data_IF_429994288771
#
_entry.id   IF_429994288771
#
_cell.length_a   1.000
_cell.length_b   1.000
_cell.length_c   1.000
_cell.angle_alpha   90.00
_cell.angle_beta   90.00
_cell.angle_gamma   90.00
#
_symmetry.space_group_name_H-M   'P 1'
#
loop_
_entity.id
_entity.type
_entity.pdbx_description
1 polymer ?
#
# COMPACT_ATOMS: atom_id res chain seq x y z
N UNK A 1 -12.94 3.00 6.02
CA UNK A 1 -12.35 3.49 6.93
C UNK A 1 -12.88 4.85 6.86
N UNK A 2 -13.71 5.28 7.99
CA UNK A 2 -13.71 6.35 8.80
C UNK A 2 -12.76 7.48 8.03
N UNK A 3 -12.68 8.64 7.40
CA UNK A 3 -11.99 10.07 7.63
C UNK A 3 -11.16 10.07 8.51
N UNK A 4 -9.85 10.07 8.76
CA UNK A 4 -9.47 10.07 9.93
C UNK A 4 -9.18 11.83 10.43
N UNK A 5 -8.87 12.38 9.41
CA UNK A 5 -8.96 14.30 9.09
C UNK A 5 -10.95 14.34 9.21
N UNK A 6 -11.73 13.47 8.98
CA UNK A 6 -13.09 13.73 9.50
C UNK A 6 -13.33 13.58 11.30
N UNK A 7 -12.73 12.13 11.83
CA UNK A 7 -12.71 12.48 13.02
C UNK A 7 -12.19 13.24 13.86
N UNK A 8 -11.10 13.66 13.57
CA UNK A 8 -10.13 14.76 13.78
C UNK A 8 -11.25 16.33 13.99
N UNK A 9 -11.62 16.61 12.99
CA UNK A 9 -12.79 17.49 13.01
C UNK A 9 -13.80 17.39 13.77
N UNK A 10 -14.53 16.42 13.39
CA UNK A 10 -15.32 16.19 14.52
C UNK A 10 -14.97 15.76 16.03
N UNK A 11 -14.10 15.25 16.44
CA UNK A 11 -13.74 15.84 17.91
C UNK A 11 -13.36 17.21 18.35
N UNK A 12 -12.75 17.89 17.74
CA UNK A 12 -12.38 19.15 17.36
C UNK A 12 -13.66 20.15 18.10
N UNK A 13 -14.83 19.86 17.17
CA UNK A 13 -15.93 20.50 17.14
C UNK A 13 -16.83 20.02 18.19
N UNK A 14 -16.26 18.78 19.06
CA UNK A 14 -17.23 18.49 19.99
C UNK A 14 -17.09 18.94 21.25
N UNK A 15 -15.14 19.27 21.42
CA UNK A 15 -14.42 20.36 22.11
C UNK A 15 -14.98 21.73 22.12
N UNK A 16 -14.96 22.49 21.33
CA UNK A 16 -15.44 23.65 20.56
C UNK A 16 -16.49 24.06 21.11
N UNK A 17 -18.10 23.15 21.08
CA UNK A 17 -19.19 23.44 21.36
C UNK A 17 -19.26 22.76 23.03
N UNK A 18 -18.56 22.15 23.76
CA UNK A 18 -19.19 21.46 25.26
C UNK A 18 -19.97 20.62 25.14
N UNK A 19 -19.57 19.85 26.57
CA UNK A 19 -20.06 18.28 26.41
C UNK A 19 -21.90 18.44 26.74
N UNK A 20 -22.00 19.46 27.37
CA UNK A 20 -23.36 20.21 27.64
C UNK A 20 -24.49 20.30 26.84
N UNK A 21 -23.73 21.35 25.99
CA UNK A 21 -24.65 21.65 24.35
C UNK A 21 -25.19 20.57 23.84
N UNK A 22 -26.48 20.88 23.08
CA UNK A 22 -27.16 20.56 22.19
C UNK A 22 -26.93 19.75 21.30
N UNK A 23 -25.54 20.84 20.25
CA UNK A 23 -24.90 20.87 19.28
C UNK A 23 -24.04 19.83 20.06
N UNK A 24 -23.05 19.75 20.72
CA UNK A 24 -22.04 18.99 21.47
C UNK A 24 -22.41 17.51 21.86
N UNK A 25 -23.68 17.11 22.04
CA UNK A 25 -24.68 15.71 22.57
C UNK A 25 -25.05 15.17 20.76
N UNK A 26 -25.47 16.02 19.77
CA UNK A 26 -25.35 15.46 18.77
C UNK A 26 -24.02 14.92 17.73
N UNK A 27 -23.49 15.32 18.37
CA UNK A 27 -21.63 15.36 17.31
C UNK A 27 -21.21 14.48 18.21
N UNK A 28 -21.76 13.72 19.79
CA UNK A 28 -20.94 12.81 20.27
C UNK A 28 -21.69 11.71 19.83
N UNK A 29 -23.23 11.40 19.72
CA UNK A 29 -23.87 10.61 19.32
C UNK A 29 -23.19 9.90 17.74
N UNK A 30 -23.21 11.07 17.15
CA UNK A 30 -22.36 10.90 15.95
C UNK A 30 -20.97 10.36 15.72
N UNK A 31 -20.25 10.46 16.69
CA UNK A 31 -18.69 10.11 16.70
C UNK A 31 -18.82 8.60 17.53
N UNK A 32 -20.03 8.24 18.01
CA UNK A 32 -20.17 6.89 18.84
C UNK A 32 -20.58 5.84 17.73
N UNK A 33 -21.64 5.86 17.01
CA UNK A 33 -22.31 5.73 15.84
C UNK A 33 -21.37 5.22 15.05
N UNK A 34 -20.22 6.16 14.77
CA UNK A 34 -19.20 5.40 13.86
C UNK A 34 -18.22 4.83 14.73
N UNK A 35 -18.13 5.14 15.77
CA UNK A 35 -17.29 3.81 16.59
C UNK A 35 -17.74 2.69 16.33
N UNK A 36 -19.12 2.56 16.54
CA UNK A 36 -19.79 1.35 16.74
C UNK A 36 -19.87 0.76 14.86
N UNK A 37 -19.73 0.95 13.93
CA UNK A 37 -19.15 1.30 12.68
C UNK A 37 -18.52 0.43 12.29
N UNK A 38 -17.41 1.09 12.76
CA UNK A 38 -15.77 0.45 13.00
C UNK A 38 -15.86 -0.37 13.53
N UNK A 39 -16.14 -1.14 14.65
CA UNK A 39 -16.06 -2.12 15.52
C UNK A 39 -16.38 -3.17 14.72
N UNK A 40 -17.92 -2.86 14.53
CA UNK A 40 -18.52 -4.01 13.31
C UNK A 40 -17.67 -4.40 11.96
N UNK A 41 -17.19 -3.38 11.30
CA UNK A 41 -16.44 -3.60 10.20
C UNK A 41 -14.94 -4.66 10.70
N UNK A 42 -14.42 -4.50 12.47
CA UNK A 42 -13.18 -5.05 12.23
C UNK A 42 -13.57 -6.29 13.47
N UNK A 43 -15.14 -6.31 13.38
CA UNK A 43 -15.30 -7.91 14.09
C UNK A 43 -15.75 -8.68 12.48
N UNK A 44 -16.28 -7.86 11.65
CA UNK A 44 -16.67 -8.69 9.98
C UNK A 44 -15.22 -9.29 9.41
N UNK A 45 -14.26 -8.53 9.85
CA UNK A 45 -13.35 -8.70 9.02
C UNK A 45 -12.42 -9.90 9.72
N UNK A 46 -12.67 -9.86 10.95
CA UNK A 46 -11.83 -11.18 11.93
C UNK A 46 -12.26 -12.61 11.53
N UNK A 47 -14.17 -11.88 11.83
CA UNK A 47 -14.24 -13.59 11.23
C UNK A 47 -13.75 -14.00 9.71
N UNK A 48 -14.34 -12.80 8.24
CA UNK A 48 -13.83 -13.34 7.08
C UNK A 48 -12.35 -14.09 6.91
N UNK A 49 -11.22 -13.27 7.48
CA UNK A 49 -10.11 -13.73 8.32
C UNK A 49 -10.36 -15.66 8.53
N UNK A 50 -10.67 -15.63 9.64
CA UNK A 50 -10.76 -17.16 10.03
C UNK A 50 -10.90 -17.88 9.28
N UNK A 51 -12.80 -17.36 8.67
CA UNK A 51 -12.98 -18.35 7.40
C UNK A 51 -11.76 -18.53 6.64
N UNK A 52 -10.94 -17.45 6.09
CA UNK A 52 -10.47 -18.02 4.95
C UNK A 52 -9.00 -19.00 5.82
N UNK A 53 -8.81 -18.51 6.56
CA UNK A 53 -7.84 -19.75 7.58
C UNK A 53 -7.87 -20.65 7.69
N UNK A 54 -9.27 -21.18 8.49
CA UNK A 54 -10.22 -22.52 8.07
C UNK A 54 -9.61 -23.15 6.97
N UNK A 55 -9.34 -22.62 5.82
CA UNK A 55 -8.62 -23.87 4.73
C UNK A 55 -7.43 -24.27 4.73
N UNK A 56 -6.54 -23.64 5.99
CA UNK A 56 -5.37 -24.04 5.88
C UNK A 56 -5.12 -25.44 5.95
N UNK A 57 -4.24 -26.60 5.19
CA UNK A 57 -2.97 -25.67 4.66
C UNK A 57 -2.87 -25.42 3.55
N UNK A 58 -4.48 -25.33 2.71
CA UNK A 58 -4.51 -25.30 1.46
C UNK A 58 -4.81 -23.75 0.92
N UNK A 59 -3.48 -23.72 0.14
CA UNK A 59 -3.04 -22.35 -0.14
C UNK A 59 -3.80 -21.71 -0.93
N UNK A 60 -4.05 -22.47 -2.16
CA UNK A 60 -4.83 -22.92 -3.28
C UNK A 60 -6.80 -21.95 -3.09
N UNK A 61 -7.49 -23.10 -2.30
CA UNK A 61 -8.77 -22.51 -1.30
C UNK A 61 -8.57 -21.18 -0.44
N UNK A 62 -7.30 -20.83 -0.10
CA UNK A 62 -7.67 -19.76 0.29
C UNK A 62 -7.27 -18.64 -0.16
N UNK A 63 -6.72 -18.63 -1.52
CA UNK A 63 -6.80 -17.58 -2.38
C UNK A 63 -7.84 -17.41 -3.24
N UNK A 64 -8.60 -18.58 -3.70
CA UNK A 64 -9.82 -18.46 -4.03
C UNK A 64 -10.83 -17.64 -3.25
N UNK A 65 -10.72 -17.96 -1.76
CA UNK A 65 -11.59 -17.23 -0.80
C UNK A 65 -11.34 -15.79 -0.78
N UNK A 66 -10.10 -15.43 -0.98
CA UNK A 66 -9.67 -14.04 -0.38
C UNK A 66 -10.00 -13.55 -2.01
N UNK A 67 -10.38 -14.23 -2.67
CA UNK A 67 -10.08 -13.24 -4.39
C UNK A 67 -11.67 -12.78 -4.20
N UNK A 68 -12.85 -14.20 -3.35
CA UNK A 68 -14.07 -13.69 -3.75
C UNK A 68 -14.79 -12.70 -2.87
N UNK A 69 -14.12 -12.54 -1.34
CA UNK A 69 -14.12 -11.50 -0.28
C UNK A 69 -13.35 -9.59 -1.32
N UNK A 70 -11.99 -10.15 -2.25
CA UNK A 70 -12.17 -9.14 -2.47
C UNK A 70 -12.97 -8.15 -3.46
N UNK A 71 -12.91 -9.26 -4.90
CA UNK A 71 -14.79 -8.54 -5.16
C UNK A 71 -15.82 -8.10 -5.00
N UNK A 72 -16.29 -8.68 -3.57
CA UNK A 72 -17.25 -8.03 -2.51
C UNK A 72 -16.94 -7.27 -1.77
N UNK A 73 -15.66 -6.41 -1.98
CA UNK A 73 -15.44 -5.53 -1.27
C UNK A 73 -15.43 -5.57 0.14
N UNK A 74 -15.06 -7.01 0.95
CA UNK A 74 -14.92 -7.61 1.93
C UNK A 74 -13.76 -7.89 2.49
N UNK A 75 -12.93 -7.64 1.60
CA UNK A 75 -10.99 -7.30 1.96
C UNK A 75 -10.80 -5.86 1.52
N UNK A 76 -11.71 -4.91 2.41
CA UNK A 76 -11.41 -3.67 2.60
C UNK A 76 -9.68 -2.94 3.86
N UNK A 77 -9.87 -2.01 4.49
CA UNK A 77 -8.86 -2.17 5.20
C UNK A 77 -9.16 -2.25 6.00
N UNK A 78 -9.77 -2.38 6.65
CA UNK A 78 -10.53 -2.98 8.25
C UNK A 78 -9.86 -4.46 7.89
N UNK A 79 -10.11 -5.07 6.97
CA UNK A 79 -9.51 -6.77 6.78
C UNK A 79 -7.86 -6.68 6.92
N UNK A 80 -7.42 -5.87 6.29
CA UNK A 80 -5.58 -5.64 5.97
C UNK A 80 -5.50 -5.00 7.50
N UNK A 81 -6.07 -4.29 8.42
CA UNK A 81 -5.85 -3.94 9.34
C UNK A 81 -5.61 -5.26 10.58
N UNK A 82 -6.58 -5.98 10.74
CA UNK A 82 -6.67 -7.46 11.05
C UNK A 82 -5.32 -8.36 10.78
N UNK A 83 -5.69 -8.67 9.41
CA UNK A 83 -4.52 -9.66 8.63
C UNK A 83 -3.51 -9.13 9.16
N UNK A 84 -2.52 -7.78 9.58
CA UNK A 84 -1.50 -7.54 9.70
C UNK A 84 -1.19 -7.59 10.92
N UNK A 85 -2.38 -7.06 12.08
CA UNK A 85 -2.12 -7.35 13.63
C UNK A 85 -1.85 -8.85 13.57
N UNK A 86 -2.34 -9.55 12.89
CA UNK A 86 -2.29 -11.33 13.24
C UNK A 86 -0.73 -12.01 12.93
N UNK A 87 -0.38 -10.87 11.95
CA UNK A 87 1.22 -11.30 11.40
C UNK A 87 1.74 -10.95 12.31
N UNK A 88 1.81 -9.77 12.77
CA UNK A 88 2.69 -9.23 14.17
C UNK A 88 2.63 -10.10 14.74
N UNK A 89 1.77 -10.28 15.73
CA UNK A 89 1.46 -11.44 16.86
C UNK A 89 1.97 -12.96 16.27
N UNK A 90 2.06 -13.49 15.29
CA UNK A 90 2.51 -14.64 14.56
C UNK A 90 4.30 -14.38 14.54
N UNK A 91 4.75 -13.08 14.24
CA UNK A 91 5.84 -12.96 14.52
C UNK A 91 6.85 -13.04 15.70
N UNK A 92 5.73 -12.36 16.59
CA UNK A 92 6.09 -12.13 18.07
C UNK A 92 6.17 -13.68 19.22
N UNK A 93 5.22 -14.43 18.34
CA UNK A 93 5.33 -15.82 19.14
C UNK A 93 6.53 -16.60 18.87
N UNK A 94 7.24 -16.33 17.92
CA UNK A 94 8.40 -16.45 17.61
C UNK A 94 8.69 -18.55 17.01
N UNK A 95 9.85 -18.97 16.72
CA UNK A 95 10.03 -20.17 16.47
C UNK A 95 8.94 -20.88 15.88
N UNK A 96 7.69 -21.43 16.60
CA UNK A 96 6.53 -21.93 16.77
C UNK A 96 5.46 -21.90 16.08
N UNK A 97 5.63 -20.57 15.51
CA UNK A 97 4.52 -19.79 14.60
C UNK A 97 5.32 -19.68 13.00
N UNK A 98 6.49 -19.73 12.60
CA UNK A 98 7.08 -19.61 11.83
C UNK A 98 6.28 -19.80 10.05
N UNK A 99 4.74 -20.98 10.46
CA UNK A 99 4.19 -21.58 9.34
C UNK A 99 2.91 -20.63 8.91
N UNK A 100 2.64 -20.01 10.48
CA UNK A 100 1.74 -18.63 10.48
C UNK A 100 2.15 -17.68 10.08
N UNK A 101 3.26 -17.17 9.96
CA UNK A 101 4.30 -16.23 9.86
C UNK A 101 4.21 -16.04 7.62
N UNK A 102 4.39 -17.53 7.26
CA UNK A 102 4.83 -17.51 6.15
C UNK A 102 3.12 -17.80 5.19
N UNK A 103 1.94 -18.26 5.96
CA UNK A 103 0.65 -18.22 5.30
C UNK A 103 0.20 -16.95 5.44
N UNK A 104 0.28 -15.61 6.51
CA UNK A 104 0.00 -14.63 6.40
C UNK A 104 0.50 -13.33 5.54
N UNK A 105 2.02 -13.78 5.71
CA UNK A 105 2.28 -13.17 4.65
C UNK A 105 2.49 -13.66 3.33
N UNK A 106 1.93 -14.47 2.50
CA UNK A 106 1.09 -15.15 1.15
C UNK A 106 0.59 -14.40 1.40
N UNK A 107 -1.13 -14.30 2.19
CA UNK A 107 -2.40 -13.70 1.57
C UNK A 107 -2.46 -12.38 1.58
N UNK A 108 -1.19 -11.60 2.92
CA UNK A 108 -0.96 -10.05 2.45
C UNK A 108 -0.35 -9.59 1.07
N UNK A 109 0.56 -10.64 0.55
CA UNK A 109 0.98 -10.12 -0.60
C UNK A 109 0.42 -10.49 -1.31
N UNK A 110 -0.55 -11.48 -1.62
CA UNK A 110 -2.00 -11.75 -2.76
C UNK A 110 -2.42 -10.68 -2.44
N UNK A 111 -3.30 -10.13 -1.68
CA UNK A 111 -4.00 -8.99 -1.74
C UNK A 111 -3.66 -7.65 -2.29
N UNK A 112 -1.93 -7.45 -1.93
CA UNK A 112 -1.81 -6.20 -2.72
C UNK A 112 -1.66 -6.39 -3.85
N UNK A 113 -1.05 -7.79 -4.28
CA UNK A 113 -1.14 -8.02 -5.93
C UNK A 113 -2.36 -7.58 -6.87
N UNK A 114 -3.71 -8.27 -5.89
CA UNK A 114 -5.14 -8.05 -6.20
C UNK A 114 -5.39 -6.68 -6.14
N UNK A 115 -4.68 -5.90 -5.51
CA UNK A 115 -5.01 -4.00 -5.47
C UNK A 115 -4.27 -3.54 -6.59
N UNK A 116 -3.00 -4.19 -6.76
CA UNK A 116 -2.01 -3.41 -7.95
C UNK A 116 -2.72 -3.61 -9.41
N UNK A 117 -3.39 -5.07 -9.61
CA UNK A 117 -3.95 -4.96 -11.01
C UNK A 117 -5.47 -3.91 -11.03
N UNK A 118 -5.64 -3.54 -10.31
CA UNK A 118 -6.82 -2.08 -10.45
C UNK A 118 -5.93 -0.81 -10.51
N UNK A 119 -4.90 -0.56 -10.39
CA UNK A 119 -4.12 0.73 -10.79
C UNK A 119 -3.67 0.74 -11.81
N UNK A 120 -2.87 1.95 -12.42
CA UNK A 120 -2.01 2.25 -13.58
C UNK A 120 -0.66 1.69 -13.34
N UNK A 121 -0.40 1.02 -14.27
CA UNK A 121 1.04 0.30 -14.72
C UNK A 121 2.09 0.90 -13.81
N UNK A 122 2.26 2.17 -13.93
CA UNK A 122 3.08 3.05 -13.43
C UNK A 122 3.13 3.11 -11.87
N UNK A 123 1.72 3.52 -11.27
CA UNK A 123 1.39 3.47 -10.12
C UNK A 123 1.53 1.98 -9.43
N UNK A 124 1.11 0.74 -9.86
CA UNK A 124 1.53 -0.41 -9.63
C UNK A 124 3.02 -0.75 -9.58
N UNK A 125 3.96 -0.49 -10.17
CA UNK A 125 5.43 -0.20 -10.25
C UNK A 125 5.76 0.64 -9.24
N UNK A 126 5.42 1.63 -9.04
CA UNK A 126 5.95 2.67 -7.89
C UNK A 126 5.38 2.07 -6.15
N UNK A 127 4.56 1.68 -6.20
CA UNK A 127 3.93 0.58 -5.03
C UNK A 127 4.92 -0.60 -4.75
N UNK A 128 5.47 -1.56 -6.02
CA UNK A 128 6.06 -2.70 -5.81
C UNK A 128 7.57 -1.83 -5.38
N UNK A 129 8.09 -0.73 -5.71
CA UNK A 129 9.29 -0.50 -5.50
C UNK A 129 9.34 0.13 -4.08
N UNK A 130 7.77 1.19 -3.53
CA UNK A 130 8.00 1.43 -2.52
C UNK A 130 7.77 -0.18 -1.04
N UNK A 131 7.17 -0.95 -1.41
CA UNK A 131 7.07 -1.86 -0.46
C UNK A 131 8.72 -2.87 -0.54
N UNK A 132 9.35 -3.05 -1.63
CA UNK A 132 10.99 -3.09 -1.44
C UNK A 132 11.93 -2.63 -1.03
N UNK A 133 11.41 -1.23 -0.54
CA UNK A 133 11.94 0.08 0.23
C UNK A 133 12.28 -0.37 1.19
N UNK A 134 10.98 -0.88 2.08
CA UNK A 134 11.03 -1.47 3.40
C UNK A 134 12.05 -2.68 3.90
N UNK A 135 12.19 -3.54 2.92
CA UNK A 135 12.82 -4.85 2.94
C UNK A 135 14.31 -4.69 2.82
N UNK A 136 14.82 -3.23 2.61
CA UNK A 136 16.48 -3.20 2.66
C UNK A 136 17.13 -3.44 1.45
N UNK A 137 16.34 -4.13 0.46
CA UNK A 137 16.93 -4.86 -0.54
C UNK A 137 17.07 -4.42 -2.08
N UNK A 138 17.97 -3.39 -1.62
CA UNK A 138 18.27 -2.58 -3.24
C UNK A 138 18.35 -2.80 -4.43
N UNK A 139 18.96 -4.42 -4.14
CA UNK A 139 18.83 -5.65 -5.58
C UNK A 139 17.44 -6.01 -6.00
N UNK A 140 16.52 -6.34 -5.19
CA UNK A 140 15.47 -6.82 -5.68
C UNK A 140 14.21 -5.53 -6.66
N UNK A 141 14.49 -4.39 -5.55
CA UNK A 141 14.34 -2.90 -6.44
C UNK A 141 15.32 -2.64 -7.88
N UNK A 142 15.89 -2.84 -7.92
CA UNK A 142 16.94 -2.57 -9.47
C UNK A 142 16.81 -3.88 -10.33
N UNK A 143 16.46 -4.95 -9.82
CA UNK A 143 15.45 -6.28 -10.75
C UNK A 143 14.47 -5.74 -11.07
N UNK A 144 13.35 -5.54 -10.15
CA UNK A 144 11.68 -5.06 -10.52
C UNK A 144 12.03 -3.72 -11.21
N UNK A 145 13.45 -2.57 -11.41
CA UNK A 145 13.51 -1.71 -12.03
C UNK A 145 13.46 -2.34 -13.64
N UNK A 146 14.32 -2.91 -13.73
CA UNK A 146 15.00 -3.60 -15.15
C UNK A 146 14.08 -4.42 -15.74
N UNK A 147 13.31 -5.31 -14.96
CA UNK A 147 12.10 -6.13 -15.75
C UNK A 147 10.93 -5.09 -16.03
N UNK A 148 10.29 -4.11 -15.55
CA UNK A 148 9.11 -3.50 -15.68
C UNK A 148 9.54 -1.79 -16.36
N UNK A 149 10.36 -1.71 -16.57
CA UNK A 149 10.83 -0.41 -17.25
C UNK A 149 10.87 -0.92 -18.88
N UNK A 150 10.31 -0.38 -19.46
CA UNK A 150 10.42 0.06 -21.04
C UNK A 150 11.80 0.75 -21.28
N UNK A 151 12.71 0.22 -21.59
CA UNK A 151 14.06 1.09 -21.71
C UNK A 151 14.19 0.66 -23.28
N UNK A 152 13.76 0.16 -24.19
CA UNK A 152 13.83 0.61 -25.77
C UNK A 152 13.50 1.58 -26.25
N UNK A 153 13.20 2.76 -25.50
CA UNK A 153 12.51 3.85 -26.11
C UNK A 153 11.32 4.02 -27.39
N UNK A 154 11.26 2.71 -27.52
CA UNK A 154 9.98 2.43 -29.39
C UNK A 154 9.37 1.82 -28.70
N UNK A 155 7.80 2.66 -29.12
CA UNK A 155 6.37 2.08 -28.74
C UNK A 155 6.11 0.68 -29.67
N UNK A 156 7.01 -0.17 -29.68
CA UNK A 156 6.69 -1.30 -30.42
C UNK A 156 5.21 -1.99 -29.63
N UNK A 157 4.12 -2.46 -30.54
CA UNK A 157 2.89 -2.98 -29.75
C UNK A 157 3.26 -4.01 -29.56
N UNK A 158 3.95 -4.26 -28.56
CA UNK A 158 3.95 -5.73 -27.66
C UNK A 158 4.50 -4.84 -25.82
N UNK A 159 4.51 -3.50 -25.65
CA UNK A 159 4.29 -3.25 -24.71
C UNK A 159 3.17 -3.09 -23.30
N UNK A 160 2.33 -4.51 -23.38
CA UNK A 160 1.20 -4.41 -22.69
C UNK A 160 1.64 -5.01 -21.49
N UNK A 161 2.11 -3.58 -20.38
CA UNK A 161 2.33 -3.48 -18.99
C UNK A 161 3.83 -3.17 -18.95
N UNK A 162 4.46 -2.77 -19.47
CA UNK A 162 5.28 -1.88 -18.90
C UNK A 162 5.38 -0.41 -19.04
N UNK A 163 6.50 0.11 -18.10
CA UNK A 163 6.09 1.31 -17.93
C UNK A 163 7.11 2.15 -18.81
N UNK A 164 7.55 3.12 -19.09
CA UNK A 164 8.04 4.32 -19.62
C UNK A 164 8.55 5.08 -18.99
N UNK A 165 10.20 4.91 -18.88
CA UNK A 165 10.99 5.97 -17.29
C UNK A 165 10.40 7.41 -17.29
N UNK A 166 9.50 8.02 -18.28
CA UNK A 166 8.77 9.63 -18.24
C UNK A 166 7.30 8.87 -17.29
N UNK A 167 6.68 8.12 -17.19
CA UNK A 167 5.64 7.62 -16.93
C UNK A 167 5.85 7.48 -15.52
N UNK A 168 6.91 6.76 -15.17
CA UNK A 168 6.98 6.76 -13.96
C UNK A 168 7.60 7.92 -13.07
N UNK A 169 8.74 8.73 -13.84
CA UNK A 169 9.26 9.70 -13.21
C UNK A 169 7.50 10.56 -12.96
N UNK A 170 6.65 10.85 -13.70
CA UNK A 170 5.34 11.78 -13.69
C UNK A 170 4.72 11.32 -12.46
N UNK A 171 4.44 10.00 -12.17
CA UNK A 171 3.83 8.98 -10.84
C UNK A 171 4.30 9.41 -9.49
N UNK A 172 5.89 9.68 -9.70
CA UNK A 172 6.42 9.95 -8.37
C UNK A 172 6.43 11.22 -8.15
N UNK A 173 6.46 12.28 -9.23
CA UNK A 173 6.29 14.24 -8.61
C UNK A 173 5.13 14.05 -8.72
N UNK A 174 3.98 14.04 -8.81
CA UNK A 174 2.37 13.49 -8.32
C UNK A 174 2.47 13.69 -6.85
N UNK A 175 2.60 12.34 -6.77
CA UNK A 175 2.71 11.60 -5.54
C UNK A 175 3.61 12.39 -4.15
N UNK A 176 4.81 12.62 -4.96
CA UNK A 176 5.38 13.90 -4.05
C UNK A 176 4.55 15.51 -3.74
N UNK A 177 3.87 16.16 -4.96
CA UNK A 177 3.08 16.94 -4.90
C UNK A 177 1.85 16.73 -3.65
N UNK A 178 1.17 15.43 -3.68
CA UNK A 178 -0.30 15.00 -2.92
C UNK A 178 0.59 14.99 -1.57
N UNK A 179 1.63 14.45 -1.23
CA UNK A 179 2.22 14.17 -0.06
C UNK A 179 3.04 15.88 0.56
N UNK A 180 3.46 16.36 -0.28
CA UNK A 180 3.93 17.95 0.40
C UNK A 180 2.83 18.93 0.25
N UNK A 181 1.55 18.32 0.00
CA UNK A 181 -0.02 19.36 0.10
C UNK A 181 -0.12 19.14 1.60
N UNK A 182 -0.68 17.12 1.57
CA UNK A 182 -0.61 17.04 3.12
C UNK A 182 -0.14 17.48 4.67
N UNK A 183 1.72 17.07 3.91
CA UNK A 183 2.25 17.85 5.20
C UNK A 183 1.83 19.58 5.42
N UNK A 184 1.88 20.21 4.39
CA UNK A 184 1.22 21.74 4.52
C UNK A 184 -0.29 21.79 4.96
N UNK A 185 -1.05 20.78 5.28
CA UNK A 185 -2.13 20.94 6.18
C UNK A 185 -2.24 20.43 7.58
N UNK A 186 -1.36 19.26 7.57
CA UNK A 186 -0.61 18.73 8.90
C UNK A 186 0.72 19.09 8.96
N UNK A 187 0.76 19.94 9.71
CA UNK A 187 2.41 20.75 10.46
C UNK A 187 3.01 19.55 11.41
N UNK A 188 2.51 18.34 11.77
CA UNK A 188 3.30 17.36 12.38
C UNK A 188 3.17 16.17 11.99
N UNK A 189 2.97 15.74 10.47
CA UNK A 189 3.57 14.93 10.20
C UNK A 189 4.74 14.88 8.64
N UNK A 190 6.02 15.20 9.55
CA UNK A 190 7.55 14.74 8.94
C UNK A 190 6.95 12.83 8.71
N UNK A 191 6.97 12.30 7.25
CA UNK A 191 6.60 11.03 7.50
C UNK A 191 7.54 10.24 6.73
N UNK A 192 8.72 10.65 6.30
CA UNK A 192 10.00 10.21 5.52
C UNK A 192 10.00 9.80 4.15
N UNK A 193 8.22 9.60 3.51
CA UNK A 193 7.89 9.41 2.13
C UNK A 193 8.97 9.98 1.18
N UNK A 194 8.67 11.53 1.56
CA UNK A 194 9.20 12.12 0.28
C UNK A 194 11.04 11.95 0.39
N UNK A 195 11.54 12.00 1.32
CA UNK A 195 12.91 10.74 1.32
C UNK A 195 12.87 10.04 0.50
N UNK A 196 12.18 8.93 0.90
CA UNK A 196 11.85 7.39 -0.17
C UNK A 196 11.79 7.89 -1.41
N UNK A 197 10.87 8.49 -1.98
CA UNK A 197 10.79 9.05 -3.25
C UNK A 197 11.84 9.86 -3.89
N UNK A 198 12.55 10.95 -3.26
CA UNK A 198 13.58 11.01 -4.26
C UNK A 198 15.05 9.67 -4.11
N UNK A 199 15.19 9.10 -2.58
CA UNK A 199 16.11 7.58 -3.18
C UNK A 199 16.00 6.81 -4.55
N UNK A 200 14.18 6.71 -4.98
CA UNK A 200 13.69 6.09 -5.84
C UNK A 200 13.74 6.86 -7.11
N UNK A 201 14.16 8.06 -7.03
CA UNK A 201 14.34 8.88 -8.56
C UNK A 201 15.89 8.90 -8.90
N UNK A 202 16.78 8.88 -7.68
CA UNK A 202 18.22 8.70 -8.25
C UNK A 202 18.52 6.99 -9.03
N UNK A 203 17.47 6.35 -7.72
CA UNK A 203 17.74 4.90 -8.22
C UNK A 203 17.61 4.83 -9.79
N UNK A 204 16.73 4.75 -10.07
CA UNK A 204 15.83 4.94 -11.61
C UNK A 204 16.84 5.94 -12.43
N UNK A 205 17.42 7.06 -12.03
CA UNK A 205 18.54 7.47 -12.80
C UNK A 205 19.68 6.59 -13.12
N UNK A 206 20.33 5.69 -12.08
CA UNK A 206 21.42 5.19 -12.18
C UNK A 206 21.13 3.99 -13.37
N UNK A 207 19.92 3.36 -12.71
CA UNK A 207 19.53 2.13 -13.85
C UNK A 207 19.77 2.56 -15.27
N UNK A 208 19.68 3.67 -15.15
CA UNK A 208 19.15 4.77 -16.90
C UNK A 208 20.46 4.75 -17.56
N UNK A 209 21.40 5.19 -17.02
CA UNK A 209 22.58 5.61 -17.16
C UNK A 209 23.71 4.23 -17.26
N UNK A 210 23.40 3.20 -16.08
CA UNK A 210 23.87 1.82 -16.49
C UNK A 210 23.60 1.21 -17.75
N UNK A 211 22.89 1.35 -18.40
CA UNK A 211 22.19 1.15 -19.74
C UNK A 211 22.33 1.66 -20.94
N UNK A 212 22.79 2.92 -20.48
CA UNK A 212 23.33 3.63 -22.18
C UNK A 212 24.61 2.72 -22.74
N UNK A 213 24.40 2.44 -23.98
CA UNK A 213 25.22 1.79 -24.94
C UNK A 213 27.03 2.51 -24.32
N UNK A 214 27.33 1.54 -24.48
CA UNK A 214 28.76 1.94 -24.30
C UNK A 214 29.07 2.53 -25.78
N UNK A 215 29.38 3.81 -26.30
CA UNK A 215 29.66 4.13 -27.71
C UNK A 215 30.84 3.99 -27.73
N UNK A 216 31.17 2.67 -28.64
CA UNK A 216 32.03 2.14 -29.63
C UNK A 216 33.02 3.31 -30.21
N UNK A 217 33.75 4.32 -29.27
CA UNK A 217 35.20 4.97 -29.64
C UNK A 217 35.83 3.86 -30.11
N UNK A 218 35.74 2.96 -30.97
CA UNK A 218 36.72 2.61 -31.70
C UNK A 218 36.21 2.94 -33.35
N UNK A 219 37.09 2.89 -34.30
CA UNK A 219 37.14 3.66 -35.56
C UNK A 219 36.89 5.22 -36.13
N UNK A 220 38.30 5.88 -36.22
CA UNK A 220 39.43 6.08 -37.22
C UNK A 220 40.35 6.92 -37.11
#
# INVERSE_FOLDING_TARGET
>A
MCDYGFLMYLNGRIGEAGPDSEEGTKLSAVAQEINVAMQRRLVAADANLRAVLANAPDLKKMEADLRRLFRTGQADMAFMVVLNMNLAQAREAGPGAEGAVAVLTHLNTAIMEMQDTRVAPEVRLLRMLMRASDDDNAEKRRDLLKEQLDLSGGGGADSSGLVTPDQLRDAIRELQEQATQIEKVSKEYDTGLTEKLRGLLREIDEVLMGTAPKLNSDKS
#
